data_IF_484241046271
#
_entry.id   IF_484241046271
#
_cell.length_a   1.000
_cell.length_b   1.000
_cell.length_c   1.000
_cell.angle_alpha   90.00
_cell.angle_beta   90.00
_cell.angle_gamma   90.00
#
_symmetry.space_group_name_H-M   'P 1'
#
loop_
_entity.id
_entity.type
_entity.pdbx_description
1 polymer ?
#
# COMPACT_ATOMS: atom_id res chain seq x y z
N UNK A 1 -10.08 6.47 -10.44
CA UNK A 1 -9.78 5.97 -12.19
C UNK A 1 -8.11 5.90 -11.73
N UNK A 2 -8.09 4.74 -11.53
CA UNK A 2 -6.26 4.30 -11.44
C UNK A 2 -5.64 4.55 -12.68
N UNK A 3 -4.82 5.14 -12.68
CA UNK A 3 -3.69 5.36 -13.82
C UNK A 3 -2.50 5.21 -13.72
N UNK A 4 -2.51 3.69 -13.72
CA UNK A 4 -1.32 2.95 -13.97
C UNK A 4 0.02 3.39 -14.80
N UNK A 5 1.00 4.23 -14.06
CA UNK A 5 1.82 4.59 -15.07
C UNK A 5 2.84 3.64 -15.28
N UNK A 6 3.11 2.47 -15.93
CA UNK A 6 3.63 1.93 -16.59
C UNK A 6 5.41 1.97 -17.03
N UNK A 7 5.73 1.37 -16.94
CA UNK A 7 7.46 2.11 -17.57
C UNK A 7 7.72 1.78 -19.15
N UNK A 8 7.98 2.49 -19.88
CA UNK A 8 7.78 2.52 -21.38
C UNK A 8 8.47 1.21 -21.88
N UNK A 9 9.28 0.77 -20.70
CA UNK A 9 9.75 -1.10 -21.43
C UNK A 9 9.08 -2.38 -21.02
N UNK A 10 8.68 -1.88 -20.12
CA UNK A 10 7.50 -3.67 -19.74
C UNK A 10 6.30 -3.32 -20.66
N UNK A 11 5.46 -1.59 -21.60
CA UNK A 11 4.36 -1.76 -22.10
C UNK A 11 5.10 -2.60 -23.49
N UNK A 12 6.18 -2.66 -24.08
CA UNK A 12 6.75 -3.11 -25.29
C UNK A 12 6.27 -4.82 -25.24
N UNK A 13 7.31 -5.25 -24.04
CA UNK A 13 6.77 -6.67 -23.73
C UNK A 13 5.37 -7.29 -23.92
N UNK A 14 4.74 -6.60 -23.18
CA UNK A 14 3.29 -6.64 -23.07
C UNK A 14 3.20 -6.91 -24.49
N UNK A 15 2.84 -5.60 -24.93
CA UNK A 15 2.56 -5.11 -26.79
C UNK A 15 2.89 -6.74 -27.53
N UNK A 16 4.23 -7.00 -27.41
CA UNK A 16 4.66 -7.94 -27.65
C UNK A 16 4.27 -9.48 -27.09
N UNK A 17 3.64 -9.98 -26.47
CA UNK A 17 3.23 -11.06 -25.66
C UNK A 17 1.94 -11.19 -26.49
N UNK A 18 0.84 -10.09 -26.35
CA UNK A 18 -0.21 -9.97 -26.80
C UNK A 18 -0.48 -9.78 -28.65
N UNK A 19 0.58 -9.55 -29.39
CA UNK A 19 0.60 -9.84 -30.86
C UNK A 19 0.65 -11.10 -30.78
N UNK A 20 1.80 -11.37 -30.61
CA UNK A 20 1.96 -13.16 -30.83
C UNK A 20 1.39 -14.44 -30.05
N UNK A 21 0.63 -13.62 -29.07
CA UNK A 21 -0.82 -14.57 -28.91
C UNK A 21 -1.65 -13.97 -29.72
N UNK A 22 -2.20 -13.03 -30.24
CA UNK A 22 -3.30 -12.81 -31.01
C UNK A 22 -3.33 -13.20 -32.50
N UNK A 23 -1.69 -13.78 -33.00
CA UNK A 23 -1.28 -14.00 -34.11
C UNK A 23 -1.42 -15.71 -33.95
N UNK A 24 -1.13 -16.24 -33.61
CA UNK A 24 -1.34 -17.58 -32.86
C UNK A 24 -2.86 -18.65 -32.81
N UNK A 25 -3.62 -17.54 -31.97
CA UNK A 25 -5.07 -18.05 -31.54
C UNK A 25 -5.66 -17.62 -32.67
N UNK A 26 -5.73 -16.60 -33.71
CA UNK A 26 -6.30 -15.98 -35.10
C UNK A 26 -6.82 -17.04 -35.87
N UNK A 27 -7.52 -18.26 -35.79
CA UNK A 27 -7.56 -19.07 -36.59
C UNK A 27 -8.66 -18.32 -38.18
N UNK A 28 -8.44 -16.96 -38.88
CA UNK A 28 -9.50 -16.57 -39.81
C UNK A 28 -10.41 -17.69 -40.15
N UNK A 29 -11.66 -17.73 -40.59
CA UNK A 29 -12.29 -18.82 -41.50
C UNK A 29 -12.17 -18.61 -42.97
N UNK A 30 -11.49 -19.54 -43.84
CA UNK A 30 -11.39 -19.30 -45.20
C UNK A 30 -12.31 -19.70 -45.98
N UNK A 31 -13.42 -18.61 -46.52
CA UNK A 31 -14.55 -18.34 -47.19
C UNK A 31 -13.78 -19.17 -48.53
N UNK A 32 -14.98 -20.42 -49.16
CA UNK A 32 -14.37 -20.72 -50.15
C UNK A 32 -15.52 -20.19 -51.02
N UNK A 33 -15.30 -18.99 -52.11
CA UNK A 33 -16.14 -18.35 -53.13
C UNK A 33 -16.30 -19.36 -54.33
N UNK A 34 -17.83 -19.38 -54.16
CA UNK A 34 -18.83 -20.55 -55.49
C UNK A 34 -18.61 -19.46 -56.40
N UNK A 35 -17.98 -19.92 -57.72
CA UNK A 35 -17.59 -19.31 -58.79
C UNK A 35 -19.09 -19.85 -59.54
N UNK A 36 -20.13 -18.14 -59.76
CA UNK A 36 -21.04 -18.74 -60.55
C UNK A 36 -21.23 -18.78 -62.19
N UNK A 37 -21.60 -19.98 -62.32
CA UNK A 37 -22.23 -20.45 -63.79
C UNK A 37 -23.05 -21.51 -63.65
N UNK A 38 -24.14 -21.08 -65.32
CA UNK A 38 -25.25 -21.56 -65.21
C UNK A 38 -25.72 -23.24 -65.01
N UNK A 39 -25.81 -23.62 -63.73
CA UNK A 39 -26.34 -25.18 -63.65
C UNK A 39 -27.86 -24.89 -63.00
N UNK A 40 -28.88 -25.35 -63.49
CA UNK A 40 -30.18 -25.51 -62.12
C UNK A 40 -30.25 -26.66 -61.86
N UNK A 41 -30.06 -26.77 -60.60
CA UNK A 41 -30.05 -27.87 -59.54
C UNK A 41 -31.49 -27.91 -59.12
N UNK A 42 -32.14 -29.14 -59.53
CA UNK A 42 -33.77 -29.30 -58.32
C UNK A 42 -33.26 -30.30 -57.60
N UNK A 43 -33.32 -29.78 -56.10
CA UNK A 43 -32.73 -30.22 -55.30
C UNK A 43 -33.61 -31.38 -54.55
N UNK A 44 -34.70 -31.68 -54.85
CA UNK A 44 -35.53 -32.64 -54.68
C UNK A 44 -34.96 -33.85 -55.46
N UNK A 45 -34.85 -33.79 -56.54
CA UNK A 45 -34.77 -34.67 -57.39
C UNK A 45 -32.74 -34.96 -57.75
N UNK A 46 -32.43 -34.75 -57.32
CA UNK A 46 -30.27 -34.82 -57.87
C UNK A 46 -30.27 -35.09 -59.13
N UNK A 47 -30.48 -34.14 -59.77
CA UNK A 47 -30.52 -34.15 -61.10
C UNK A 47 -29.69 -32.93 -61.86
N UNK A 48 -28.70 -32.53 -62.29
CA UNK A 48 -28.40 -31.73 -63.15
C UNK A 48 -28.77 -31.70 -64.82
N UNK A 49 -29.16 -30.80 -65.43
CA UNK A 49 -29.23 -30.48 -66.76
C UNK A 49 -28.37 -29.78 -67.23
N UNK A 50 -27.70 -29.70 -68.11
CA UNK A 50 -26.60 -28.94 -68.70
C UNK A 50 -27.37 -28.35 -69.85
N UNK A 51 -27.12 -27.08 -70.15
CA UNK A 51 -27.71 -26.43 -71.21
C UNK A 51 -27.73 -26.77 -72.79
N UNK A 52 -27.13 -27.93 -72.60
CA UNK A 52 -27.34 -29.09 -74.39
C UNK A 52 -27.78 -30.47 -73.91
N UNK A 53 -28.57 -30.00 -73.16
CA UNK A 53 -29.82 -31.56 -72.54
C UNK A 53 -29.80 -32.82 -72.51
N UNK A 54 -28.23 -32.65 -72.21
CA UNK A 54 -27.40 -33.66 -71.09
C UNK A 54 -28.06 -34.04 -69.44
N UNK A 55 -28.29 -35.36 -69.42
CA UNK A 55 -28.79 -35.51 -67.91
C UNK A 55 -27.96 -36.19 -67.23
N UNK A 56 -27.18 -35.69 -66.01
CA UNK A 56 -26.07 -35.96 -64.96
C UNK A 56 -26.72 -36.20 -64.09
N UNK A 57 -26.76 -37.72 -63.51
CA UNK A 57 -27.33 -38.40 -62.25
C UNK A 57 -25.89 -38.29 -61.17
N UNK A 58 -26.07 -37.60 -59.90
CA UNK A 58 -25.30 -36.98 -59.03
C UNK A 58 -25.36 -38.10 -57.87
N UNK A 59 -24.20 -39.43 -57.81
CA UNK A 59 -24.07 -39.94 -56.83
C UNK A 59 -23.54 -39.20 -55.22
N UNK A 60 -24.45 -39.31 -54.32
CA UNK A 60 -24.20 -38.39 -53.01
C UNK A 60 -22.72 -38.97 -52.19
N UNK A 61 -21.97 -38.29 -52.79
CA UNK A 61 -20.95 -38.48 -51.27
C UNK A 61 -20.86 -37.41 -50.31
N UNK A 62 -21.46 -38.40 -48.96
CA UNK A 62 -21.65 -37.55 -47.44
C UNK A 62 -20.03 -37.52 -47.27
N UNK A 63 -19.70 -35.97 -47.36
CA UNK A 63 -18.96 -35.48 -47.00
C UNK A 63 -18.92 -35.91 -45.22
N UNK A 64 -18.55 -36.37 -44.72
CA UNK A 64 -18.69 -36.77 -43.09
C UNK A 64 -18.22 -35.43 -42.07
N UNK A 65 -18.91 -34.55 -41.79
CA UNK A 65 -18.76 -33.37 -41.21
C UNK A 65 -18.53 -34.02 -39.86
N UNK A 66 -17.35 -33.62 -39.47
CA UNK A 66 -16.43 -33.67 -38.26
C UNK A 66 -16.76 -32.24 -37.25
N UNK A 67 -18.11 -32.47 -36.31
CA UNK A 67 -18.21 -32.00 -35.12
C UNK A 67 -16.84 -32.00 -34.57
N UNK A 68 -16.02 -30.91 -34.18
CA UNK A 68 -15.34 -30.49 -33.21
C UNK A 68 -15.94 -30.48 -31.95
N UNK A 69 -16.28 -31.48 -31.09
CA UNK A 69 -16.07 -31.58 -29.58
C UNK A 69 -15.52 -30.40 -29.12
N UNK A 70 -15.42 -29.44 -28.32
CA UNK A 70 -14.50 -28.34 -27.99
C UNK A 70 -14.79 -28.98 -26.43
N UNK A 71 -13.76 -30.14 -26.07
CA UNK A 71 -13.45 -30.79 -24.96
C UNK A 71 -13.36 -29.64 -24.04
N UNK A 72 -14.22 -29.41 -22.28
CA UNK A 72 -14.07 -28.78 -21.27
C UNK A 72 -12.55 -29.14 -20.96
N UNK A 73 -11.81 -27.67 -21.15
CA UNK A 73 -10.51 -27.74 -21.37
C UNK A 73 -9.49 -27.09 -19.63
N UNK A 74 -10.09 -28.46 -19.23
CA UNK A 74 -9.18 -28.53 -17.66
C UNK A 74 -7.96 -27.84 -17.31
N UNK A 75 -7.09 -28.73 -18.67
CA UNK A 75 -5.90 -28.01 -18.31
C UNK A 75 -5.55 -26.09 -18.62
N UNK A 76 -6.24 -26.09 -19.54
CA UNK A 76 -6.41 -24.27 -19.87
C UNK A 76 -6.83 -23.43 -18.59
N UNK A 77 -7.34 -24.29 -18.20
CA UNK A 77 -7.85 -23.64 -16.52
C UNK A 77 -6.59 -23.70 -15.87
N UNK A 78 -5.89 -24.96 -15.51
CA UNK A 78 -4.88 -24.78 -15.08
C UNK A 78 -3.87 -23.75 -15.10
N UNK A 79 -3.63 -23.79 -16.31
CA UNK A 79 -2.44 -23.06 -16.90
C UNK A 79 -2.83 -21.19 -16.49
N UNK A 80 -4.30 -21.04 -16.67
CA UNK A 80 -4.76 -19.88 -16.22
C UNK A 80 -4.44 -19.37 -15.11
N UNK A 81 -4.82 -20.55 -14.03
CA UNK A 81 -4.76 -20.18 -12.47
C UNK A 81 -3.14 -19.84 -12.37
N UNK A 82 -2.21 -20.65 -13.26
CA UNK A 82 -0.99 -20.81 -12.93
C UNK A 82 -0.40 -19.59 -13.39
N UNK A 83 -1.01 -18.75 -14.23
CA UNK A 83 -0.90 -17.47 -14.60
C UNK A 83 -1.56 -16.51 -13.45
N UNK A 84 -2.40 -15.93 -13.17
CA UNK A 84 -3.38 -15.37 -12.47
C UNK A 84 -3.09 -15.19 -10.62
N UNK A 85 -2.53 -16.35 -10.34
CA UNK A 85 -1.95 -16.62 -9.01
C UNK A 85 -0.86 -15.46 -8.49
N UNK A 86 0.48 -16.11 -9.20
CA UNK A 86 1.44 -14.86 -9.46
C UNK A 86 1.04 -13.63 -10.03
N UNK A 87 0.30 -13.29 -10.54
CA UNK A 87 -0.10 -11.92 -11.37
C UNK A 87 -0.91 -11.42 -9.98
N UNK A 88 -1.71 -11.47 -9.67
CA UNK A 88 -2.29 -10.78 -9.13
C UNK A 88 -1.45 -10.74 -7.73
N UNK A 89 -0.64 -11.34 -6.80
CA UNK A 89 -0.05 -11.53 -5.97
C UNK A 89 0.93 -10.62 -6.08
N UNK A 90 1.79 -10.57 -7.60
CA UNK A 90 2.66 -9.39 -7.66
C UNK A 90 1.98 -8.26 -7.74
N UNK A 91 0.73 -7.81 -8.20
CA UNK A 91 0.39 -6.58 -8.05
C UNK A 91 -0.08 -6.16 -6.58
N UNK A 92 -0.50 -6.59 -5.95
CA UNK A 92 -0.92 -7.18 -4.24
C UNK A 92 0.50 -6.43 -3.74
N UNK A 93 1.71 -6.83 -3.87
CA UNK A 93 3.27 -6.94 -3.34
C UNK A 93 3.72 -5.39 -3.73
N UNK A 94 3.57 -4.87 -5.12
CA UNK A 94 3.92 -3.56 -5.76
C UNK A 94 2.89 -2.71 -4.98
N UNK A 95 1.51 -3.30 -4.52
CA UNK A 95 0.68 -2.11 -4.21
C UNK A 95 1.43 -1.65 -2.52
N UNK A 96 1.36 -2.62 -1.49
CA UNK A 96 2.13 -2.82 -0.25
C UNK A 96 2.94 -1.98 -0.45
N UNK A 97 4.34 -2.48 -1.32
CA UNK A 97 5.86 -2.10 -0.81
C UNK A 97 5.93 -0.87 -1.02
N UNK A 98 4.73 0.06 -2.33
CA UNK A 98 4.42 1.43 -2.33
C UNK A 98 3.63 2.64 -1.12
N UNK A 99 3.55 1.34 -0.31
CA UNK A 99 2.48 2.08 0.66
C UNK A 99 3.44 2.03 2.00
N UNK A 100 3.90 0.76 2.72
CA UNK A 100 4.69 0.58 3.43
C UNK A 100 6.40 1.11 3.50
N UNK A 101 6.76 1.51 2.35
CA UNK A 101 7.99 2.26 2.22
C UNK A 101 8.22 3.72 2.79
N UNK A 102 6.75 4.31 2.57
CA UNK A 102 6.84 6.01 3.14
C UNK A 102 6.12 5.56 4.37
N UNK A 103 5.48 4.78 4.84
CA UNK A 103 4.89 5.12 6.14
C UNK A 103 5.85 4.62 7.12
N UNK A 104 6.92 3.34 7.22
CA UNK A 104 8.02 3.25 7.93
C UNK A 104 8.93 3.91 8.31
N UNK A 105 9.88 4.85 7.49
CA UNK A 105 10.61 5.37 7.40
C UNK A 105 10.30 6.92 8.48
N UNK A 106 8.75 7.36 8.31
CA UNK A 106 8.33 8.06 8.96
C UNK A 106 7.94 8.01 10.56
N UNK A 107 7.54 6.83 10.70
CA UNK A 107 6.86 6.12 12.23
C UNK A 107 8.53 6.09 12.63
N UNK A 108 9.32 5.74 12.38
CA UNK A 108 10.86 4.99 12.80
C UNK A 108 11.36 6.59 12.90
N UNK A 109 11.31 7.87 12.17
CA UNK A 109 12.30 8.97 12.55
C UNK A 109 11.37 9.55 14.08
N UNK A 110 10.14 9.28 14.13
CA UNK A 110 9.39 10.00 15.11
C UNK A 110 9.46 9.05 16.15
N UNK A 111 9.87 7.78 16.32
CA UNK A 111 9.72 6.65 17.00
C UNK A 111 11.50 7.33 17.69
N UNK A 112 12.07 7.49 17.21
CA UNK A 112 13.80 7.27 17.55
C UNK A 112 13.65 9.05 18.79
N UNK A 113 12.69 10.02 17.70
CA UNK A 113 12.53 11.66 18.53
C UNK A 113 12.36 11.31 19.47
N UNK A 114 10.93 10.32 19.92
CA UNK A 114 10.32 10.51 21.22
C UNK A 114 10.74 9.43 22.16
N UNK A 115 11.97 8.70 21.64
CA UNK A 115 12.59 7.70 22.94
C UNK A 115 13.58 8.39 23.43
N UNK A 116 14.55 9.23 22.66
CA UNK A 116 15.60 10.24 23.09
C UNK A 116 15.32 11.33 24.23
N UNK A 117 13.74 12.09 23.89
CA UNK A 117 13.51 12.89 24.98
C UNK A 117 13.12 12.75 26.20
N UNK A 118 12.94 11.20 26.01
CA UNK A 118 12.25 10.69 27.54
C UNK A 118 12.70 10.97 28.74
N UNK A 119 14.13 11.13 28.82
CA UNK A 119 14.99 11.20 29.90
C UNK A 119 14.87 12.89 30.27
N UNK A 120 14.93 13.46 29.67
CA UNK A 120 14.82 15.06 30.21
C UNK A 120 13.34 15.40 29.93
N UNK A 121 12.56 15.00 29.68
CA UNK A 121 10.97 15.30 29.80
C UNK A 121 10.81 14.79 31.46
N UNK A 122 11.31 13.35 32.10
CA UNK A 122 10.92 13.09 32.73
C UNK A 122 12.08 14.19 33.82
N UNK A 123 12.85 14.34 33.83
CA UNK A 123 13.64 14.97 34.66
C UNK A 123 13.01 16.22 34.88
N UNK A 124 12.20 16.97 33.91
CA UNK A 124 11.74 18.36 34.11
C UNK A 124 10.38 18.23 35.10
N UNK A 125 9.60 17.07 34.13
CA UNK A 125 7.87 16.97 35.03
C UNK A 125 8.64 16.58 36.56
N UNK A 126 9.72 16.62 36.97
CA UNK A 126 9.86 15.88 38.45
C UNK A 126 10.06 17.19 38.96
N UNK A 127 11.55 18.09 38.37
CA UNK A 127 11.58 19.41 39.08
C UNK A 127 10.37 20.35 39.15
N UNK A 128 9.86 20.53 38.09
CA UNK A 128 8.52 21.00 38.05
C UNK A 128 7.53 20.95 38.91
N UNK A 129 7.09 19.64 39.01
CA UNK A 129 6.35 18.94 40.09
C UNK A 129 7.04 19.26 41.59
N UNK A 130 8.24 19.04 41.89
CA UNK A 130 9.07 19.32 43.07
C UNK A 130 8.70 21.16 43.52
N UNK A 131 9.30 21.36 42.53
CA UNK A 131 9.25 23.20 42.30
C UNK A 131 8.16 23.89 42.50
N UNK A 132 7.42 23.71 42.33
CA UNK A 132 5.94 24.41 41.83
C UNK A 132 4.78 24.05 42.83
N UNK A 133 5.31 22.58 43.88
CA UNK A 133 4.60 22.08 45.03
C UNK A 133 5.44 22.99 46.37
N UNK A 134 4.65 23.54 47.21
CA UNK A 134 5.07 23.70 48.20
C UNK A 134 3.75 24.22 49.18
N UNK A 135 4.19 24.04 50.49
CA UNK A 135 3.26 24.36 51.97
C UNK A 135 4.15 24.66 52.40
N UNK A 136 3.32 25.36 53.93
CA UNK A 136 3.46 26.66 54.96
C UNK A 136 4.48 25.54 56.06
N UNK A 137 4.35 24.89 55.93
CA UNK A 137 5.18 23.47 57.27
C UNK A 137 6.41 23.75 57.05
N UNK A 138 6.98 24.17 58.18
CA UNK A 138 8.67 23.89 58.07
C UNK A 138 9.56 22.77 57.88
N UNK A 139 8.37 21.72 57.63
CA UNK A 139 8.96 20.13 57.84
C UNK A 139 9.30 20.38 56.10
N UNK A 140 7.90 20.68 55.59
CA UNK A 140 7.66 20.26 54.19
C UNK A 140 8.81 21.70 53.48
N UNK A 141 9.07 22.41 53.75
CA UNK A 141 10.51 23.41 53.25
C UNK A 141 11.20 22.80 53.20
N UNK A 142 11.80 22.61 54.23
CA UNK A 142 13.13 22.04 54.29
C UNK A 142 13.30 20.55 53.31
N UNK A 143 12.14 19.73 53.77
CA UNK A 143 11.98 18.50 52.49
C UNK A 143 12.38 19.16 51.07
N UNK A 144 11.62 20.28 50.59
CA UNK A 144 11.26 20.70 49.25
C UNK A 144 12.66 21.29 49.07
N UNK A 145 13.42 22.09 49.72
CA UNK A 145 14.53 22.61 49.85
C UNK A 145 15.85 21.63 48.83
N UNK A 146 15.61 20.10 50.08
CA UNK A 146 16.42 19.09 49.99
C UNK A 146 16.07 18.37 48.44
N UNK A 147 15.21 18.57 48.33
CA UNK A 147 14.48 17.77 47.02
C UNK A 147 15.08 18.58 45.64
N UNK A 148 14.75 19.44 45.95
CA UNK A 148 15.10 20.69 44.64
C UNK A 148 16.76 21.17 44.38
N UNK A 149 17.26 20.72 45.51
CA UNK A 149 19.13 21.09 45.42
C UNK A 149 19.37 19.78 44.78
N UNK A 150 19.27 18.74 44.65
CA UNK A 150 19.58 17.66 43.25
C UNK A 150 19.26 18.28 42.03
N UNK A 151 18.71 19.61 41.72
CA UNK A 151 18.45 19.57 40.24
C UNK A 151 18.91 20.91 39.96
N UNK A 152 19.35 21.98 41.12
CA UNK A 152 19.64 22.98 40.94
C UNK A 152 21.58 23.24 41.41
N UNK A 153 21.40 24.26 40.58
CA UNK A 153 23.81 24.36 41.67
C UNK A 153 23.19 25.47 42.69
N UNK A 154 24.16 25.45 43.07
CA UNK A 154 24.31 26.34 44.31
C UNK A 154 23.77 27.77 44.56
N UNK A 155 24.23 28.42 43.61
CA UNK A 155 23.56 29.75 43.36
C UNK A 155 22.06 30.10 42.75
N UNK A 156 21.44 29.22 42.10
CA UNK A 156 19.99 29.00 42.35
C UNK A 156 19.44 28.88 43.26
N UNK A 157 19.91 27.95 44.03
CA UNK A 157 19.72 27.16 45.40
C UNK A 157 19.77 28.82 46.74
N UNK A 158 20.33 29.49 46.70
CA UNK A 158 20.81 30.60 47.07
C UNK A 158 19.56 31.49 46.89
N UNK A 159 18.94 31.77 45.26
CA UNK A 159 18.29 32.69 45.32
C UNK A 159 16.83 31.83 45.37
N UNK A 160 16.93 30.85 45.37
CA UNK A 160 14.93 30.27 45.97
C UNK A 160 14.83 29.99 47.22
N UNK A 161 15.85 30.71 48.58
CA UNK A 161 15.63 30.41 49.86
C UNK A 161 14.41 31.36 50.34
N UNK A 162 13.95 32.64 49.51
CA UNK A 162 13.15 33.51 50.07
C UNK A 162 11.97 33.68 48.85
N UNK A 163 11.68 33.24 48.37
CA UNK A 163 10.69 32.39 47.56
C UNK A 163 9.36 32.50 48.05
N UNK A 164 9.46 31.07 49.16
CA UNK A 164 8.10 30.92 50.02
C UNK A 164 8.56 31.30 51.08
N UNK A 165 7.69 32.47 51.63
CA UNK A 165 7.35 32.91 52.85
C UNK A 165 6.62 32.20 53.79
N UNK A 166 7.26 32.25 54.96
CA UNK A 166 6.74 31.34 55.87
C UNK A 166 5.09 32.10 57.09
N UNK A 167 4.96 33.62 56.76
CA UNK A 167 4.42 34.41 57.15
C UNK A 167 3.14 34.21 56.22
N UNK A 168 3.01 34.06 55.05
CA UNK A 168 1.72 34.30 54.63
C UNK A 168 1.58 32.24 53.67
N UNK A 169 0.47 32.15 54.66
CA UNK A 169 -0.02 30.61 54.13
C UNK A 169 -0.78 30.28 52.99
N UNK A 170 0.85 30.42 52.13
CA UNK A 170 0.26 29.97 50.88
C UNK A 170 0.39 28.44 50.67
N UNK A 171 -0.18 27.64 49.46
CA UNK A 171 0.14 26.46 49.07
C UNK A 171 -0.42 26.19 47.74
N UNK A 172 0.84 25.03 47.18
CA UNK A 172 0.23 24.74 45.72
C UNK A 172 0.55 23.48 45.50
N UNK A 173 0.00 23.01 44.61
CA UNK A 173 -0.52 21.63 44.61
C UNK A 173 -0.34 21.31 42.80
N UNK A 174 0.80 20.71 42.30
CA UNK A 174 1.18 20.25 40.38
C UNK A 174 0.61 19.05 40.73
N UNK A 175 -0.99 19.17 39.34
CA UNK A 175 -1.80 17.24 39.20
C UNK A 175 -1.33 17.03 37.76
N UNK A 176 -0.48 17.88 37.05
CA UNK A 176 -0.35 17.70 35.40
C UNK A 176 1.11 18.13 35.12
N UNK A 177 1.85 18.16 34.27
CA UNK A 177 3.16 18.31 33.57
C UNK A 177 3.01 18.48 32.06
N UNK A 178 2.37 19.32 31.61
CA UNK A 178 2.30 19.10 29.53
C UNK A 178 3.65 19.51 29.41
N UNK A 179 4.48 18.92 28.38
CA UNK A 179 5.56 19.33 27.72
C UNK A 179 5.57 19.24 26.25
N UNK A 180 5.15 20.64 25.64
CA UNK A 180 5.21 21.26 24.19
C UNK A 180 5.90 21.14 23.43
N UNK A 181 6.79 21.02 23.56
CA UNK A 181 8.56 20.87 22.72
C UNK A 181 9.39 20.60 23.59
N UNK A 182 10.72 20.14 22.98
CA UNK A 182 11.59 19.96 23.42
C UNK A 182 13.05 19.89 22.34
N UNK A 183 13.72 21.49 22.37
CA UNK A 183 14.40 21.32 21.34
C UNK A 183 16.27 20.97 21.77
N UNK A 184 17.18 21.01 21.34
CA UNK A 184 18.67 20.69 21.81
C UNK A 184 19.28 22.13 21.19
N UNK A 185 19.59 22.81 21.91
CA UNK A 185 19.89 24.10 21.97
C UNK A 185 21.69 23.76 21.69
N UNK A 186 22.37 22.63 22.05
CA UNK A 186 23.74 22.35 22.19
C UNK A 186 24.19 21.19 22.81
N UNK A 187 25.28 20.89 23.15
CA UNK A 187 25.56 19.08 23.12
C UNK A 187 26.27 20.01 24.52
N UNK A 188 26.17 19.64 25.96
CA UNK A 188 24.18 18.95 26.19
C UNK A 188 23.33 19.75 27.10
N UNK A 189 22.78 21.25 26.14
CA UNK A 189 21.78 21.92 26.62
C UNK A 189 20.52 21.80 25.71
N UNK A 190 19.48 21.30 26.70
CA UNK A 190 18.21 21.22 26.13
C UNK A 190 17.34 22.78 26.72
N UNK A 191 16.16 22.95 25.55
CA UNK A 191 15.74 24.19 25.68
C UNK A 191 13.81 23.46 25.97
N UNK A 192 13.52 23.83 26.95
CA UNK A 192 11.93 22.95 26.97
C UNK A 192 10.72 23.75 27.84
N UNK A 193 9.66 23.87 26.56
CA UNK A 193 8.81 24.68 26.36
C UNK A 193 7.13 23.68 27.13
#
# INVERSE_FOLDING_TARGET
>A
MLIVEFTDNEERLYHQTVEWLSTKLSNAPTYLKKGDNGFTLNPYTRICTTENGNVITMKVCTMKVCTMKVGTHKKSVIDLWVVLIPSVSFGVYKNFTVIDQHTMHEVETIQLRLNDTNGIENFVKNFVKSYYTWSNSKEVIEVRTQAISAYLTRELQDLNVDIVRTDIPTSSTVTDVLIWDVEQSGDPTYEVD
#
